data_IF_848726866407
#
_entry.id   IF_848726866407
#
_cell.length_a   1.000
_cell.length_b   1.000
_cell.length_c   1.000
_cell.angle_alpha   90.00
_cell.angle_beta   90.00
_cell.angle_gamma   90.00
#
_symmetry.space_group_name_H-M   'P 1'
#
loop_
_entity.id
_entity.type
_entity.pdbx_description
1 polymer ?
#
# COMPACT_ATOMS: atom_id res chain seq x y z
N UNK A 1 0.80 1.21 23.26
CA UNK A 1 0.62 -0.24 22.52
C UNK A 1 2.07 0.22 21.37
N UNK A 2 3.12 -0.28 21.40
CA UNK A 2 4.42 -0.42 20.66
C UNK A 2 3.96 -1.18 19.41
N UNK A 3 4.00 -0.45 18.25
CA UNK A 3 3.51 -1.29 16.74
C UNK A 3 4.84 -1.09 15.92
N UNK A 4 6.21 -1.93 16.33
CA UNK A 4 7.43 -1.71 15.46
C UNK A 4 7.12 -1.72 14.00
N UNK A 5 6.25 -2.37 13.23
CA UNK A 5 6.50 -1.55 12.05
C UNK A 5 5.51 -0.90 11.46
N UNK A 6 4.34 -0.36 12.02
CA UNK A 6 4.13 1.17 12.01
C UNK A 6 4.36 2.04 12.46
N UNK A 7 5.17 2.32 13.36
CA UNK A 7 6.11 3.27 14.25
C UNK A 7 7.14 3.36 13.43
N UNK A 8 7.70 2.98 12.16
CA UNK A 8 8.86 2.85 11.90
C UNK A 8 9.82 2.90 12.05
N UNK A 9 10.48 2.98 13.27
CA UNK A 9 11.45 3.54 14.21
C UNK A 9 12.57 2.62 14.21
N UNK A 10 12.74 1.43 13.53
CA UNK A 10 13.71 0.81 13.39
C UNK A 10 14.23 0.10 11.88
N UNK A 11 15.88 0.33 11.62
CA UNK A 11 15.84 -0.40 10.24
C UNK A 11 16.79 -1.75 10.14
N UNK A 12 16.64 -2.62 10.00
CA UNK A 12 17.36 -3.97 9.92
C UNK A 12 18.61 -3.83 9.51
N UNK A 13 19.23 -4.31 10.44
CA UNK A 13 20.51 -4.84 9.83
C UNK A 13 20.91 -5.94 9.39
N UNK A 14 22.18 -5.99 9.09
CA UNK A 14 22.68 -7.34 8.31
C UNK A 14 22.95 -8.54 9.14
N UNK A 15 22.91 -8.42 10.95
CA UNK A 15 22.47 -9.04 11.66
C UNK A 15 20.86 -9.13 11.85
N UNK A 16 20.24 -8.24 12.22
CA UNK A 16 18.93 -8.35 12.20
C UNK A 16 18.16 -9.14 10.98
N UNK A 17 18.41 -9.05 10.00
CA UNK A 17 18.28 -9.88 8.61
C UNK A 17 18.62 -11.41 8.58
N UNK A 18 19.74 -11.58 9.42
CA UNK A 18 20.18 -13.23 9.77
C UNK A 18 19.45 -13.98 10.91
N UNK A 19 19.42 -12.75 12.06
CA UNK A 19 18.46 -13.67 13.00
C UNK A 19 17.10 -13.69 11.97
N UNK A 20 16.31 -12.90 11.92
CA UNK A 20 15.15 -13.04 11.30
C UNK A 20 14.75 -14.55 10.86
N UNK A 21 16.00 -14.61 9.43
CA UNK A 21 15.37 -16.10 8.82
C UNK A 21 16.45 -17.30 9.75
N UNK A 22 16.98 -16.93 10.54
CA UNK A 22 17.61 -18.30 11.84
C UNK A 22 16.55 -18.67 12.45
N UNK A 23 15.49 -17.40 13.47
CA UNK A 23 14.50 -17.84 14.44
C UNK A 23 13.39 -18.00 13.78
N UNK A 24 13.09 -17.06 12.61
CA UNK A 24 11.54 -17.39 12.16
C UNK A 24 10.87 -17.70 10.97
N UNK A 25 12.55 -17.82 10.05
CA UNK A 25 12.63 -18.46 8.77
C UNK A 25 11.98 -17.43 7.63
N UNK A 26 12.10 -15.90 8.43
CA UNK A 26 11.90 -14.58 7.27
C UNK A 26 12.80 -14.51 6.87
N UNK A 27 12.92 -14.00 4.95
CA UNK A 27 14.25 -13.53 4.25
C UNK A 27 13.98 -12.89 3.66
N UNK A 28 14.00 -11.17 4.06
CA UNK A 28 14.11 -9.67 3.22
C UNK A 28 14.89 -9.88 2.16
N UNK A 29 14.30 -9.59 0.67
CA UNK A 29 14.74 -9.40 -0.47
C UNK A 29 15.42 -8.17 -0.68
N UNK A 30 16.87 -7.64 -0.97
CA UNK A 30 17.64 -6.45 -1.02
C UNK A 30 17.93 -6.00 -2.39
N UNK A 31 17.81 -5.22 -2.95
CA UNK A 31 18.05 -4.68 -4.41
C UNK A 31 18.43 -3.02 -4.41
N UNK A 32 19.06 -2.89 -5.18
CA UNK A 32 20.16 -1.64 -5.83
C UNK A 32 19.06 -0.73 -6.69
N UNK A 33 18.00 0.30 -6.31
CA UNK A 33 17.62 1.48 -7.24
C UNK A 33 18.91 2.03 -8.04
N UNK A 34 18.74 1.86 -9.43
CA UNK A 34 19.34 2.56 -10.14
C UNK A 34 18.42 4.28 -10.65
N UNK A 35 18.92 5.49 -10.97
CA UNK A 35 18.84 6.49 -11.80
C UNK A 35 18.08 6.01 -12.71
N UNK A 36 16.92 6.59 -12.93
CA UNK A 36 15.39 5.91 -14.10
C UNK A 36 14.99 4.60 -13.87
N UNK A 37 14.81 3.81 -12.45
CA UNK A 37 14.22 2.76 -12.03
C UNK A 37 13.15 3.21 -11.58
N UNK A 38 11.67 2.54 -11.91
CA UNK A 38 10.90 3.05 -10.90
C UNK A 38 10.72 1.66 -10.58
N UNK A 39 9.91 1.46 -8.73
CA UNK A 39 9.87 0.39 -8.38
C UNK A 39 8.65 0.60 -7.53
N UNK A 40 7.99 -0.48 -8.16
CA UNK A 40 6.31 -1.21 -7.28
C UNK A 40 6.51 -2.16 -6.24
N UNK A 41 6.15 -1.53 -5.09
CA UNK A 41 6.02 -2.12 -3.79
C UNK A 41 4.21 -2.49 -3.66
N UNK A 42 3.58 -3.81 -3.27
CA UNK A 42 2.60 -4.34 -2.98
C UNK A 42 2.02 -3.82 -1.88
N UNK A 43 0.51 -3.57 -1.74
CA UNK A 43 0.36 -3.02 -0.60
C UNK A 43 0.24 -4.11 0.47
N UNK A 44 0.68 -3.66 1.75
CA UNK A 44 1.19 -4.45 3.13
C UNK A 44 2.74 -5.12 3.58
N UNK A 45 2.84 -4.84 2.16
CA UNK A 45 4.61 -5.06 1.84
C UNK A 45 5.39 -3.98 2.79
N UNK A 46 6.19 -4.64 4.05
CA UNK A 46 7.03 -4.03 4.59
C UNK A 46 8.20 -3.73 3.99
N UNK A 47 8.89 -2.35 3.93
CA UNK A 47 10.08 -2.03 3.24
C UNK A 47 10.96 -1.44 3.82
N UNK A 48 12.12 -1.34 3.91
CA UNK A 48 13.00 -0.07 4.25
C UNK A 48 14.06 0.50 3.41
N UNK A 49 14.47 1.89 3.20
CA UNK A 49 15.14 2.52 2.01
C UNK A 49 16.32 2.90 3.14
N UNK A 50 17.78 2.57 2.13
CA UNK A 50 18.83 3.72 2.89
C UNK A 50 19.55 4.05 1.52
N UNK A 51 19.98 5.55 1.12
CA UNK A 51 20.47 6.13 0.32
C UNK A 51 21.71 5.69 0.05
N UNK A 52 22.46 5.13 -1.10
CA UNK A 52 23.69 4.86 -0.57
C UNK A 52 24.72 6.18 -1.42
N UNK A 53 24.06 7.17 -2.06
CA UNK A 53 24.62 8.47 -1.97
C UNK A 53 23.38 9.14 -2.59
N UNK A 54 24.02 10.27 -2.72
CA UNK A 54 22.95 11.59 -2.75
C UNK A 54 21.90 11.52 -3.93
N UNK A 55 20.45 11.39 -3.42
CA UNK A 55 19.21 10.96 -4.60
C UNK A 55 18.46 11.30 -3.60
N UNK A 56 17.53 12.24 -5.17
CA UNK A 56 16.20 12.51 -5.03
C UNK A 56 15.13 11.43 -5.41
N UNK A 57 14.09 11.28 -5.20
CA UNK A 57 13.20 10.31 -5.49
C UNK A 57 11.27 11.44 -5.13
N UNK A 58 10.56 10.80 -6.25
CA UNK A 58 9.30 10.88 -5.87
C UNK A 58 8.92 10.05 -5.70
N UNK A 59 7.63 9.55 -4.77
CA UNK A 59 6.55 8.14 -4.59
C UNK A 59 5.75 8.99 -4.62
N UNK A 60 4.43 7.88 -4.96
CA UNK A 60 3.23 7.78 -5.13
C UNK A 60 2.43 6.85 -5.09
N UNK A 61 1.43 6.97 -3.64
CA UNK A 61 0.52 5.89 -2.86
C UNK A 61 -0.91 5.59 -4.17
N UNK A 62 -1.17 4.25 -4.71
CA UNK A 62 -2.26 4.22 -5.53
C UNK A 62 -2.99 2.89 -5.39
N UNK A 63 -4.37 2.52 -5.39
CA UNK A 63 -4.94 1.60 -5.23
C UNK A 63 -5.35 0.99 -6.48
N UNK A 64 -4.88 -0.32 -6.22
CA UNK A 64 -5.07 -1.27 -7.15
C UNK A 64 -6.46 -2.04 -7.26
N UNK A 65 -7.19 -2.30 -8.40
CA UNK A 65 -8.31 -3.34 -8.51
C UNK A 65 -7.95 -4.61 -7.47
N UNK A 66 -6.97 -5.34 -7.62
CA UNK A 66 -6.19 -6.52 -7.45
C UNK A 66 -5.68 -6.64 -6.20
N UNK A 67 -5.54 -5.37 -5.44
CA UNK A 67 -5.10 -5.19 -4.14
C UNK A 67 -6.22 -4.72 -3.05
N UNK A 68 -7.58 -3.89 -3.71
CA UNK A 68 -8.09 -3.81 -3.40
C UNK A 68 -8.71 -3.84 -1.53
N UNK A 69 -8.58 -5.29 -1.49
CA UNK A 69 -9.08 -6.04 -0.43
C UNK A 69 -7.78 -6.08 0.39
N UNK A 70 -6.73 -5.78 0.44
CA UNK A 70 -5.58 -5.82 1.06
C UNK A 70 -5.24 -4.46 1.68
N UNK A 71 -5.47 -3.38 1.02
CA UNK A 71 -5.85 -2.05 1.40
C UNK A 71 -7.00 -1.64 2.00
N UNK A 72 -7.83 -2.20 2.20
CA UNK A 72 -8.78 -2.41 3.21
C UNK A 72 -9.01 -3.24 4.60
N UNK A 73 -8.07 -4.24 4.50
CA UNK A 73 -7.69 -5.08 5.36
C UNK A 73 -6.68 -4.12 6.08
N UNK A 74 -5.75 -3.39 5.95
CA UNK A 74 -4.78 -2.35 6.55
C UNK A 74 -5.69 -1.09 7.02
N UNK A 75 -6.19 -0.66 6.41
CA UNK A 75 -7.33 0.56 6.51
C UNK A 75 -7.96 -0.38 8.04
N UNK A 76 -8.06 -1.23 7.97
CA UNK A 76 -8.80 -1.87 9.26
C UNK A 76 -7.98 -2.24 10.84
N UNK A 77 -6.76 -2.06 10.29
CA UNK A 77 -5.35 -2.76 10.99
C UNK A 77 -5.08 -1.29 11.67
N UNK A 78 -5.25 -0.66 10.95
CA UNK A 78 -4.50 1.48 11.30
C UNK A 78 -5.75 1.94 12.46
N UNK A 79 -6.75 1.34 11.90
CA UNK A 79 -8.06 1.93 13.12
C UNK A 79 -7.53 1.32 14.73
N UNK A 80 -7.00 0.38 14.78
CA UNK A 80 -6.52 0.15 15.90
C UNK A 80 -5.51 0.24 16.93
N UNK A 81 -4.60 1.10 15.91
CA UNK A 81 -3.75 1.98 16.41
C UNK A 81 -4.02 2.92 17.50
N UNK A 82 -3.04 3.61 18.25
CA UNK A 82 -3.72 4.87 19.20
C UNK A 82 -4.09 5.66 18.76
N UNK A 83 -5.16 6.71 19.33
CA UNK A 83 -5.80 7.82 18.22
C UNK A 83 -5.26 8.77 17.61
N UNK A 84 -3.57 9.12 18.66
CA UNK A 84 -2.52 10.03 18.37
C UNK A 84 -1.85 9.79 16.85
N UNK A 85 -1.86 8.21 17.06
CA UNK A 85 -0.67 7.65 16.17
C UNK A 85 -0.56 8.37 14.78
N UNK A 86 0.31 8.28 13.98
CA UNK A 86 0.68 8.90 12.78
C UNK A 86 0.26 8.50 11.87
N UNK A 87 0.10 6.72 12.03
CA UNK A 87 -0.31 5.92 10.58
C UNK A 87 -2.17 5.93 10.91
N UNK A 88 -2.69 6.51 11.80
CA UNK A 88 -4.72 6.71 11.69
C UNK A 88 -4.70 7.32 10.57
N UNK A 89 -4.04 8.24 9.86
CA UNK A 89 -4.22 9.13 8.79
C UNK A 89 -4.96 8.27 7.29
N UNK A 90 -6.52 8.43 7.02
CA UNK A 90 -6.66 7.67 5.87
C UNK A 90 -6.23 8.52 4.47
N UNK A 91 -5.40 8.26 4.70
CA UNK A 91 -4.24 8.94 3.00
C UNK A 91 -5.04 8.62 1.61
N UNK A 92 -5.71 7.30 1.69
CA UNK A 92 -6.11 6.72 0.52
C UNK A 92 -7.25 6.55 0.23
N UNK A 93 -8.13 6.91 1.13
CA UNK A 93 -9.37 6.61 1.25
C UNK A 93 -10.13 5.23 0.99
N UNK A 94 -10.07 4.84 0.71
CA UNK A 94 -9.90 3.24 0.21
C UNK A 94 -11.58 2.67 0.03
N UNK A 95 -11.81 3.20 1.39
CA UNK A 95 -13.86 3.02 1.53
C UNK A 95 -14.72 3.88 0.45
N UNK A 96 -14.05 5.24 0.35
CA UNK A 96 -14.57 5.91 -0.08
C UNK A 96 -14.68 5.83 -2.22
N UNK A 97 -13.51 5.56 -2.25
CA UNK A 97 -13.19 5.10 -3.36
C UNK A 97 -14.22 3.83 -3.76
N UNK A 98 -14.54 2.74 -3.19
CA UNK A 98 -15.05 1.54 -3.33
C UNK A 98 -16.53 1.89 -3.11
N UNK A 99 -17.50 2.95 -2.52
CA UNK A 99 -18.34 3.10 -2.82
C UNK A 99 -18.91 4.02 -3.93
N UNK A 100 -18.08 4.95 -4.06
CA UNK A 100 -17.88 5.48 -5.83
C UNK A 100 -17.98 4.85 -6.93
N UNK A 101 -16.63 3.40 -6.96
CA UNK A 101 -16.56 2.46 -8.22
C UNK A 101 -17.93 1.74 -7.82
N UNK A 102 -18.66 1.49 -7.27
CA UNK A 102 -20.22 0.74 -6.60
C UNK A 102 -21.64 1.75 -7.17
N UNK A 103 -20.96 2.64 -7.14
CA UNK A 103 -22.09 3.81 -7.73
C UNK A 103 -21.95 4.35 -9.30
N UNK A 104 -20.65 4.28 -9.87
CA UNK A 104 -20.39 4.06 -11.11
C UNK A 104 -20.56 2.95 -11.73
N UNK A 105 -20.70 1.71 -11.32
CA UNK A 105 -21.13 0.51 -12.02
C UNK A 105 -22.43 0.31 -11.81
N UNK A 106 -23.73 0.86 -10.44
CA UNK A 106 -24.60 0.69 -10.86
C UNK A 106 -25.03 1.66 -12.02
N UNK A 107 -24.75 2.79 -11.75
CA UNK A 107 -25.10 3.61 -13.14
C UNK A 107 -25.10 3.24 -14.39
N UNK A 108 -23.99 2.95 -14.91
CA UNK A 108 -23.67 2.42 -15.92
C UNK A 108 -24.73 1.05 -16.12
N UNK A 109 -24.78 -0.26 -15.20
CA UNK A 109 -25.42 -1.15 -15.71
C UNK A 109 -27.53 -0.52 -15.65
N UNK A 110 -27.63 0.41 -14.98
CA UNK A 110 -28.67 0.99 -15.57
C UNK A 110 -28.36 1.49 -16.99
N UNK A 111 -28.20 2.17 -17.53
CA UNK A 111 -27.85 2.89 -18.60
C UNK A 111 -28.19 1.77 -19.38
N UNK A 112 -26.85 0.65 -19.13
CA UNK A 112 -26.94 -0.53 -20.36
C UNK A 112 -28.52 -1.08 -20.53
N UNK A 113 -28.43 -1.33 -19.14
CA UNK A 113 -30.34 -2.41 -19.28
C UNK A 113 -31.45 -1.24 -19.74
N UNK A 114 -31.14 0.15 -19.81
CA UNK A 114 -32.41 0.86 -20.67
C UNK A 114 -31.97 0.62 -21.88
N UNK A 115 -31.28 0.32 -22.76
CA UNK A 115 -30.64 0.53 -23.94
C UNK A 115 -30.03 1.88 -24.47
N UNK A 116 -29.55 2.45 -23.08
CA UNK A 116 -29.15 4.03 -23.58
C UNK A 116 -27.55 3.82 -24.12
N UNK A 117 -26.75 2.95 -24.17
CA UNK A 117 -25.39 3.02 -24.75
C UNK A 117 -25.30 3.40 -25.74
N UNK A 118 -24.73 4.14 -26.52
CA UNK A 118 -24.06 4.76 -27.53
C UNK A 118 -23.10 3.65 -27.39
N UNK A 119 -22.63 3.43 -28.73
CA UNK A 119 -21.20 2.18 -29.09
C UNK A 119 -20.40 3.17 -29.40
N UNK A 120 -18.92 3.74 -28.25
CA UNK A 120 -18.25 4.31 -28.54
C UNK A 120 -17.53 3.86 -29.59
N UNK A 121 -17.42 5.07 -30.73
CA UNK A 121 -16.98 5.05 -32.14
C UNK A 121 -15.54 5.07 -32.04
#
# INVERSE_FOLDING_TARGET
VVHPIHDQTFYLTVDHKKSLKEEYGIEPWTFVQKLGDAVFIPAGCPHQVRNLKSCTKVALDFVSPENVGECFRLTEEFRKLPINHRSTEDKLEVKKMIVYAMLDLVENLEEARNGETEVPK
#
